data_IF_938464463261
#
_entry.id   IF_938464463261
#
_cell.length_a   1.000
_cell.length_b   1.000
_cell.length_c   1.000
_cell.angle_alpha   90.00
_cell.angle_beta   90.00
_cell.angle_gamma   90.00
#
_symmetry.space_group_name_H-M   'P 1'
#
loop_
_entity.id
_entity.type
_entity.pdbx_description
1 polymer ?
#
# COMPACT_ATOMS: atom_id res chain seq x y z
N UNK A 1 -13.99 -6.69 25.21
CA UNK A 1 -14.35 -7.73 24.84
C UNK A 1 -14.45 -7.30 23.01
N UNK A 2 -13.63 -8.40 22.68
CA UNK A 2 -12.90 -8.52 21.20
C UNK A 2 -14.32 -8.49 20.40
N UNK A 3 -14.21 -7.73 19.40
CA UNK A 3 -15.23 -7.91 18.12
C UNK A 3 -15.17 -9.45 17.71
N UNK A 4 -16.24 -10.25 17.59
CA UNK A 4 -15.63 -11.53 16.50
C UNK A 4 -15.70 -10.98 15.11
N UNK A 5 -14.10 -11.16 14.49
CA UNK A 5 -14.09 -11.51 12.93
C UNK A 5 -15.04 -12.23 12.20
N UNK A 6 -15.83 -11.75 11.84
CA UNK A 6 -16.53 -12.62 10.84
C UNK A 6 -16.00 -12.18 9.68
N UNK A 7 -14.72 -13.22 9.07
CA UNK A 7 -13.82 -13.25 8.19
C UNK A 7 -14.46 -14.37 7.21
N UNK A 8 -15.84 -13.86 6.46
CA UNK A 8 -15.97 -14.31 4.94
C UNK A 8 -14.35 -14.22 4.09
N UNK A 9 -14.27 -15.61 3.60
CA UNK A 9 -12.90 -15.34 2.80
C UNK A 9 -13.56 -14.62 1.85
N UNK A 10 -13.56 -13.15 1.37
CA UNK A 10 -13.44 -12.95 0.31
C UNK A 10 -12.55 -13.19 -0.90
N UNK A 11 -12.60 -12.95 -2.60
CA UNK A 11 -11.89 -13.00 -3.52
C UNK A 11 -10.75 -11.87 -3.46
N UNK A 12 -9.41 -11.83 -3.73
CA UNK A 12 -8.83 -10.68 -3.78
C UNK A 12 -8.76 -9.55 -4.69
N UNK A 13 -9.13 -9.92 -6.21
CA UNK A 13 -10.21 -9.51 -6.75
C UNK A 13 -10.58 -8.23 -6.20
N UNK A 14 -11.48 -8.52 -5.46
CA UNK A 14 -12.76 -7.45 -4.66
C UNK A 14 -11.62 -6.89 -3.32
N UNK A 15 -11.23 -7.55 -2.97
CA UNK A 15 -10.69 -6.83 -1.80
C UNK A 15 -9.27 -5.86 -1.98
N UNK A 16 -8.69 -6.57 -3.23
CA UNK A 16 -7.64 -4.90 -3.67
C UNK A 16 -8.22 -3.78 -3.98
N UNK A 17 -9.52 -3.68 -4.46
CA UNK A 17 -9.97 -2.68 -5.26
C UNK A 17 -9.82 -1.40 -4.10
N UNK A 18 -11.35 -2.68 -2.96
CA UNK A 18 -12.00 -2.10 -1.80
C UNK A 18 -10.50 -1.17 -0.87
N UNK A 19 -9.81 -1.92 -0.63
CA UNK A 19 -8.57 -1.43 0.32
C UNK A 19 -7.45 -0.35 -0.70
N UNK A 20 -7.25 -0.37 -2.01
CA UNK A 20 -6.87 1.01 -2.42
C UNK A 20 -7.02 1.88 -2.74
N UNK A 21 -8.20 1.66 -2.88
CA UNK A 21 -9.59 3.10 -3.03
C UNK A 21 -10.01 3.11 -1.34
N UNK A 22 -9.45 2.46 -0.14
CA UNK A 22 -9.15 3.71 1.04
C UNK A 22 -8.02 4.50 1.65
N UNK A 23 -6.60 3.70 0.85
CA UNK A 23 -5.55 4.58 0.72
C UNK A 23 -5.16 5.73 -0.27
N UNK A 24 -4.29 6.75 0.35
CA UNK A 24 -4.69 7.82 -0.32
C UNK A 24 -3.76 7.70 -1.67
N UNK A 25 -3.42 6.92 -2.53
CA UNK A 25 -3.20 6.25 -3.86
C UNK A 25 -4.31 5.77 -4.73
N UNK A 26 -5.62 5.19 -4.25
CA UNK A 26 -6.88 5.10 -4.79
C UNK A 26 -7.16 5.56 -5.87
N UNK A 27 -6.81 7.18 -6.05
CA UNK A 27 -7.22 8.36 -7.30
C UNK A 27 -5.57 7.56 -8.29
N UNK A 28 -4.59 7.72 -7.97
CA UNK A 28 -3.54 7.70 -9.04
C UNK A 28 -3.68 5.90 -9.25
N UNK A 29 -4.28 5.23 -8.56
CA UNK A 29 -4.21 3.68 -8.76
C UNK A 29 -5.07 3.57 -9.92
N UNK A 30 -6.46 3.82 -9.62
CA UNK A 30 -7.11 3.97 -10.52
C UNK A 30 -6.95 4.51 -12.29
N UNK A 31 -6.21 5.68 -12.18
CA UNK A 31 -5.75 6.10 -13.38
C UNK A 31 -4.67 5.32 -14.10
N UNK A 32 -4.04 4.88 -13.19
CA UNK A 32 -2.94 3.88 -13.87
C UNK A 32 -3.74 2.51 -14.32
N UNK A 33 -4.35 1.98 -13.35
CA UNK A 33 -5.40 0.43 -13.78
C UNK A 33 -6.27 1.20 -14.89
N UNK A 34 -6.92 2.27 -15.27
CA UNK A 34 -7.59 2.65 -16.56
C UNK A 34 -6.09 2.52 -17.68
N UNK A 35 -5.07 3.55 -17.36
CA UNK A 35 -4.19 3.65 -18.14
C UNK A 35 -3.73 2.09 -18.94
N UNK A 36 -3.45 0.97 -17.91
CA UNK A 36 -2.68 -0.56 -18.07
C UNK A 36 -4.22 -1.01 -19.00
N UNK A 37 -5.43 -1.01 -18.68
CA UNK A 37 -6.62 -1.78 -19.52
C UNK A 37 -6.92 -0.86 -20.81
N UNK A 38 -6.53 0.78 -20.92
CA UNK A 38 -7.00 0.97 -21.67
C UNK A 38 -7.14 0.09 -23.36
N UNK A 39 -5.78 -0.53 -23.79
CA UNK A 39 -6.25 -1.43 -25.05
C UNK A 39 -7.57 -2.65 -24.27
N UNK A 40 -8.12 -2.72 -23.91
CA UNK A 40 -9.06 -3.67 -23.08
C UNK A 40 -10.82 -3.10 -22.85
N UNK A 41 -10.51 -1.62 -22.78
CA UNK A 41 -11.52 -1.04 -22.87
C UNK A 41 -12.24 0.09 -24.02
N UNK A 42 -11.22 0.28 -24.85
CA UNK A 42 -11.91 0.72 -26.30
C UNK A 42 -11.43 0.22 -27.05
N UNK A 43 -10.81 -1.49 -26.79
CA UNK A 43 -10.26 -1.95 -28.27
C UNK A 43 -8.85 -2.16 -28.99
N UNK A 44 -8.57 -2.81 -29.46
CA UNK A 44 -7.07 -2.44 -30.24
C UNK A 44 -7.20 -1.52 -31.48
N UNK A 45 -8.16 -1.26 -32.20
CA UNK A 45 -7.94 -0.33 -32.97
C UNK A 45 -7.84 1.17 -32.71
N UNK A 46 -8.31 1.84 -31.85
CA UNK A 46 -7.99 2.50 -30.87
C UNK A 46 -7.04 2.93 -30.14
N UNK A 47 -6.70 2.29 -29.27
CA UNK A 47 -5.24 1.59 -28.43
C UNK A 47 -4.50 2.10 -28.98
N UNK A 48 -4.13 1.84 -30.42
CA UNK A 48 -2.86 1.72 -31.35
C UNK A 48 -2.90 2.91 -31.94
N UNK A 49 -3.88 4.09 -31.29
CA UNK A 49 -3.42 5.56 -32.28
C UNK A 49 -3.93 6.58 -31.26
N UNK A 50 -4.52 6.44 -30.13
CA UNK A 50 -4.68 6.95 -29.02
C UNK A 50 -4.75 6.18 -27.80
N UNK A 51 -3.53 7.32 -27.05
CA UNK A 51 -3.16 6.50 -25.45
C UNK A 51 -3.54 7.52 -24.51
N UNK A 52 -3.76 7.24 -23.95
CA UNK A 52 -4.16 8.12 -22.35
C UNK A 52 -3.03 8.58 -21.96
N UNK A 53 -2.91 9.65 -21.31
CA UNK A 53 -1.58 10.45 -20.91
C UNK A 53 -1.51 10.72 -18.94
N UNK A 54 -2.99 11.46 -18.91
CA UNK A 54 -2.89 12.05 -17.45
C UNK A 54 -4.30 11.88 -17.24
N UNK A 55 -5.02 11.44 -15.85
CA UNK A 55 -6.36 11.87 -15.73
C UNK A 55 -6.33 13.28 -14.37
N UNK A 56 -6.58 14.08 -14.70
CA UNK A 56 -6.41 15.19 -13.45
C UNK A 56 -8.09 15.66 -13.75
N UNK A 57 -8.72 16.07 -12.73
CA UNK A 57 -9.54 16.73 -12.63
C UNK A 57 -11.00 15.88 -12.89
N UNK A 58 -10.92 14.70 -13.05
CA UNK A 58 -11.85 14.19 -14.02
C UNK A 58 -11.78 14.06 -15.48
N UNK A 59 -11.05 15.08 -15.97
CA UNK A 59 -10.40 15.05 -16.97
C UNK A 59 -9.33 14.06 -17.43
N UNK A 60 -10.03 13.30 -18.53
CA UNK A 60 -8.95 12.07 -19.00
C UNK A 60 -7.85 13.26 -20.38
N UNK A 61 -6.85 13.07 -20.25
CA UNK A 61 -5.91 13.59 -21.38
C UNK A 61 -5.42 12.79 -22.46
N UNK A 62 -5.65 13.20 -23.38
CA UNK A 62 -5.40 11.90 -24.56
C UNK A 62 -4.55 12.14 -25.69
N UNK A 63 -3.80 11.59 -25.79
CA UNK A 63 -2.67 11.86 -26.99
C UNK A 63 -2.48 11.35 -27.98
N UNK A 64 -3.13 11.40 -29.56
CA UNK A 64 -3.40 10.66 -30.89
C UNK A 64 -2.10 10.86 -31.88
N UNK A 65 -2.01 9.69 -32.49
CA UNK A 65 -1.33 9.63 -33.51
C UNK A 65 -1.46 10.62 -34.43
N UNK A 66 -2.91 10.83 -35.32
CA UNK A 66 -3.08 11.74 -35.98
C UNK A 66 -4.33 12.46 -35.81
N UNK A 67 -4.37 14.14 -36.15
CA UNK A 67 -5.63 15.22 -35.54
C UNK A 67 -6.59 14.65 -36.40
N UNK A 68 -6.87 13.39 -37.05
CA UNK A 68 -8.10 12.53 -37.55
C UNK A 68 -8.52 11.68 -36.62
N UNK A 69 -8.43 11.39 -35.39
CA UNK A 69 -8.65 10.30 -34.04
C UNK A 69 -8.96 11.25 -33.61
N UNK A 70 -8.67 12.07 -33.44
CA UNK A 70 -9.04 13.55 -32.15
C UNK A 70 -10.46 13.83 -32.64
N UNK A 71 -10.93 13.92 -33.92
CA UNK A 71 -11.88 14.40 -34.52
C UNK A 71 -13.46 13.44 -34.43
N UNK A 72 -12.33 12.13 -35.17
CA UNK A 72 -13.17 10.75 -34.65
C UNK A 72 -13.85 10.52 -33.22
N UNK A 73 -12.64 10.21 -32.55
CA UNK A 73 -13.52 10.55 -30.97
C UNK A 73 -13.88 11.66 -30.69
N UNK A 74 -14.08 12.69 -30.96
CA UNK A 74 -14.84 13.53 -30.55
C UNK A 74 -16.37 13.42 -30.53
N UNK A 75 -16.94 12.41 -31.75
CA UNK A 75 -17.66 12.03 -31.83
C UNK A 75 -18.16 11.37 -31.42
N UNK A 76 -17.60 10.00 -31.04
CA UNK A 76 -17.89 9.28 -29.80
C UNK A 76 -17.71 9.43 -28.55
N UNK A 77 -17.11 10.44 -27.98
CA UNK A 77 -16.97 11.04 -26.95
C UNK A 77 -17.53 10.27 -25.42
N UNK A 78 -18.88 10.43 -25.90
CA UNK A 78 -20.12 10.01 -24.71
C UNK A 78 -20.12 8.50 -24.23
N UNK A 79 -19.82 7.48 -25.71
CA UNK A 79 -19.98 6.57 -25.60
C UNK A 79 -18.37 5.54 -24.84
N UNK A 80 -17.29 6.43 -25.05
CA UNK A 80 -15.89 6.32 -24.61
C UNK A 80 -16.29 6.63 -23.29
N UNK A 81 -16.01 7.75 -22.61
CA UNK A 81 -17.04 7.96 -21.60
C UNK A 81 -17.32 6.71 -20.37
N UNK A 82 -18.19 6.55 -21.28
CA UNK A 82 -19.25 5.63 -20.73
C UNK A 82 -18.69 4.27 -20.37
N UNK A 83 -18.06 3.88 -21.46
CA UNK A 83 -16.63 2.19 -21.70
C UNK A 83 -15.97 2.39 -20.64
N UNK A 84 -15.64 3.68 -20.32
CA UNK A 84 -14.41 3.80 -19.53
C UNK A 84 -15.20 4.08 -17.62
N UNK A 85 -15.82 4.66 -17.27
CA UNK A 85 -16.91 4.41 -16.10
C UNK A 85 -17.22 3.54 -15.86
N UNK A 86 -18.12 2.68 -16.69
CA UNK A 86 -18.85 1.00 -17.04
C UNK A 86 -17.36 0.59 -16.37
N UNK A 87 -16.46 0.04 -17.20
CA UNK A 87 -15.27 -0.83 -16.87
C UNK A 87 -14.89 -0.31 -15.28
N UNK A 88 -14.44 0.74 -15.10
CA UNK A 88 -14.11 1.13 -13.26
C UNK A 88 -14.72 0.61 -12.68
N UNK A 89 -16.47 0.66 -12.41
CA UNK A 89 -17.27 0.41 -11.85
C UNK A 89 -17.29 2.15 -11.00
N UNK A 90 -16.81 3.10 -11.19
CA UNK A 90 -16.99 4.07 -10.64
C UNK A 90 -16.92 5.34 -11.61
N UNK A 91 -17.29 6.29 -11.69
CA UNK A 91 -17.34 8.05 -12.09
C UNK A 91 -15.94 8.26 -12.13
N UNK A 92 -14.60 8.39 -13.10
CA UNK A 92 -13.95 8.65 -13.33
C UNK A 92 -13.43 9.83 -14.14
N UNK A 93 -14.07 9.68 -15.54
CA UNK A 93 -14.07 10.52 -16.52
C UNK A 93 -15.29 11.23 -16.87
N UNK A 94 -15.51 12.40 -16.62
CA UNK A 94 -16.10 13.33 -17.08
C UNK A 94 -16.20 13.99 -18.60
N UNK A 95 -15.22 14.00 -19.20
CA UNK A 95 -14.70 14.85 -20.13
C UNK A 95 -13.26 14.20 -20.74
N UNK A 96 -13.17 14.35 -22.30
CA UNK A 96 -11.74 13.98 -22.73
C UNK A 96 -11.41 14.69 -23.14
N UNK A 97 -9.78 15.73 -22.86
CA UNK A 97 -9.00 16.23 -23.68
C UNK A 97 -8.16 16.01 -24.81
N UNK A 98 -7.89 16.04 -25.96
CA UNK A 98 -6.86 15.56 -26.90
C UNK A 98 -5.65 16.59 -26.58
N UNK A 99 -4.60 16.49 -26.76
CA UNK A 99 -3.26 16.76 -26.09
C UNK A 99 -1.87 16.46 -27.12
N UNK A 100 -1.33 17.57 -27.83
CA UNK A 100 0.11 16.71 -28.16
C UNK A 100 1.70 16.40 -27.32
N UNK A 101 0.86 16.06 -26.53
CA UNK A 101 1.75 15.57 -25.48
C UNK A 101 1.72 14.20 -25.35
N UNK A 102 3.31 13.64 -26.22
CA UNK A 102 2.97 12.10 -25.67
C UNK A 102 2.99 11.46 -24.73
N UNK A 103 2.38 10.75 -24.40
CA UNK A 103 2.63 9.83 -22.70
C UNK A 103 4.39 9.33 -23.05
N UNK A 104 5.30 9.39 -21.86
CA UNK A 104 5.89 8.87 -21.19
C UNK A 104 5.43 7.37 -21.19
N UNK A 105 6.05 6.72 -22.65
CA UNK A 105 5.69 5.21 -22.47
C UNK A 105 6.32 4.47 -20.79
N UNK A 106 5.52 3.93 -19.95
CA UNK A 106 6.35 3.12 -19.16
C UNK A 106 6.62 1.91 -19.90
N UNK A 107 7.59 1.71 -20.56
CA UNK A 107 7.96 0.43 -20.76
C UNK A 107 7.97 -0.26 -19.45
N UNK A 108 7.09 -1.23 -19.35
CA UNK A 108 6.93 -2.72 -18.48
C UNK A 108 8.20 -2.57 -19.47
N UNK A 109 9.28 -3.34 -18.95
CA UNK A 109 10.35 -3.81 -19.43
C UNK A 109 9.84 -5.06 -19.83
N UNK A 110 9.51 -5.92 -20.83
CA UNK A 110 9.50 -6.76 -21.94
C UNK A 110 10.49 -6.77 -22.40
N UNK A 111 11.73 -7.26 -21.75
CA UNK A 111 13.04 -7.41 -21.39
C UNK A 111 12.34 -9.24 -21.14
N UNK A 112 12.31 -9.62 -22.31
CA UNK A 112 11.39 -11.26 -22.47
C UNK A 112 12.70 -12.47 -21.76
N UNK A 113 14.03 -11.70 -21.30
CA UNK A 113 15.12 -12.47 -20.44
C UNK A 113 14.78 -12.50 -18.85
N UNK A 114 13.47 -11.30 -18.12
CA UNK A 114 13.04 -11.74 -17.01
C UNK A 114 12.67 -13.25 -16.85
N UNK A 115 13.27 -14.03 -15.95
CA UNK A 115 12.39 -15.21 -16.09
C UNK A 115 11.03 -15.27 -14.85
N UNK A 116 10.19 -15.52 -15.80
CA UNK A 116 8.71 -15.70 -15.34
C UNK A 116 8.32 -16.45 -14.30
N UNK A 117 8.85 -16.53 -13.62
CA UNK A 117 9.01 -17.30 -12.20
C UNK A 117 7.95 -18.02 -11.63
N UNK A 118 6.32 -17.81 -12.43
CA UNK A 118 5.15 -18.15 -12.46
C UNK A 118 4.98 -19.03 -13.55
N UNK A 119 5.46 -18.94 -14.62
CA UNK A 119 5.45 -20.24 -15.59
C UNK A 119 6.52 -21.33 -15.44
N UNK A 120 7.49 -21.14 -15.04
CA UNK A 120 8.48 -22.21 -14.33
C UNK A 120 7.98 -22.81 -13.46
N UNK A 121 7.50 -22.39 -12.19
CA UNK A 121 6.87 -23.18 -11.13
C UNK A 121 5.59 -23.80 -11.77
N UNK A 122 4.94 -23.71 -12.67
CA UNK A 122 3.69 -24.23 -13.41
C UNK A 122 4.12 -25.16 -13.96
N UNK A 123 5.24 -25.37 -14.52
CA UNK A 123 6.13 -26.31 -15.37
C UNK A 123 6.68 -27.55 -14.73
N UNK A 124 6.66 -27.35 -13.30
CA UNK A 124 7.23 -28.00 -12.58
C UNK A 124 6.28 -29.66 -12.50
N UNK A 125 6.42 -30.64 -12.45
CA UNK A 125 6.28 -31.52 -12.30
C UNK A 125 6.42 -31.68 -10.70
N UNK A 126 5.17 -32.47 -10.35
CA UNK A 126 5.04 -33.15 -8.57
C UNK A 126 5.06 -34.79 -9.44
N UNK A 127 5.79 -35.35 -8.28
CA UNK A 127 6.13 -36.90 -7.98
C UNK A 127 4.85 -37.58 -7.60
N UNK A 128 3.93 -38.40 -8.29
CA UNK A 128 3.00 -39.64 -7.73
C UNK A 128 2.97 -39.39 -6.43
N UNK A 129 4.12 -39.54 -5.68
CA UNK A 129 4.81 -39.80 -4.26
C UNK A 129 3.83 -38.75 -3.45
N UNK A 130 4.25 -37.55 -3.80
CA UNK A 130 4.24 -36.26 -3.32
C UNK A 130 2.59 -35.96 -2.98
N UNK A 131 2.25 -36.53 -4.36
CA UNK A 131 0.60 -35.76 -4.41
C UNK A 131 -0.24 -37.15 -3.83
N UNK A 132 0.38 -38.33 -3.53
CA UNK A 132 -0.38 -38.99 -2.47
C UNK A 132 -0.47 -39.22 -1.22
N UNK A 133 0.91 -38.42 -0.96
CA UNK A 133 1.11 -37.91 0.74
C UNK A 133 0.56 -36.36 0.95
N UNK A 134 0.33 -35.54 -0.08
CA UNK A 134 -0.64 -34.64 0.41
C UNK A 134 -1.92 -34.87 0.21
N UNK A 135 -2.46 -35.72 -0.46
CA UNK A 135 -3.81 -36.70 -0.44
C UNK A 135 -4.13 -37.39 1.01
N UNK A 136 -3.19 -37.93 1.04
CA UNK A 136 -3.25 -38.63 2.58
C UNK A 136 -3.24 -37.44 3.91
N UNK A 137 -2.55 -36.80 3.72
CA UNK A 137 -2.49 -34.97 5.00
C UNK A 137 -4.54 -34.52 4.64
N UNK A 138 -4.61 -34.43 3.45
CA UNK A 138 -6.19 -33.89 3.49
C UNK A 138 -7.91 -34.70 3.99
N UNK A 139 -7.14 -36.24 4.06
CA UNK A 139 -8.18 -37.12 4.35
C UNK A 139 -9.04 -36.82 5.34
N UNK A 140 -8.94 -36.07 6.02
CA UNK A 140 -9.45 -35.61 7.47
C UNK A 140 -10.14 -34.36 7.12
N UNK A 141 -10.02 -33.65 6.42
CA UNK A 141 -10.90 -32.53 5.74
C UNK A 141 -12.71 -33.37 5.34
N UNK A 142 -13.26 -32.67 5.86
CA UNK A 142 -14.60 -33.36 5.06
C UNK A 142 -15.36 -32.50 4.14
N UNK A 143 -15.05 -31.52 3.94
CA UNK A 143 -15.45 -30.29 3.08
C UNK A 143 -14.47 -30.51 1.56
N UNK A 144 -15.22 -31.00 0.63
CA UNK A 144 -14.92 -31.36 -1.04
C UNK A 144 -14.71 -30.26 -1.28
N UNK A 145 -15.21 -29.38 -1.27
CA UNK A 145 -14.54 -27.67 -2.24
C UNK A 145 -13.32 -27.17 -1.91
N UNK A 146 -13.50 -27.48 0.08
CA UNK A 146 -12.24 -26.98 0.73
C UNK A 146 -10.42 -27.93 0.69
N UNK A 147 -11.50 -29.18 0.34
CA UNK A 147 -9.83 -30.30 0.16
C UNK A 147 -9.75 -29.85 -1.26
N UNK A 148 -10.59 -29.61 -2.47
CA UNK A 148 -9.97 -29.36 -3.72
C UNK A 148 -9.05 -28.14 -3.24
N UNK A 149 -9.58 -27.20 -2.56
CA UNK A 149 -8.78 -26.01 -2.76
C UNK A 149 -7.23 -26.06 -2.17
N UNK A 150 -7.37 -26.82 -1.05
CA UNK A 150 -6.03 -27.36 -0.34
C UNK A 150 -5.06 -28.11 -0.95
N UNK A 151 -5.68 -29.20 -1.59
CA UNK A 151 -4.55 -30.11 -3.01
C UNK A 151 -4.28 -29.24 -3.56
N UNK A 152 -4.65 -27.97 -4.10
CA UNK A 152 -4.11 -27.32 -5.08
C UNK A 152 -3.24 -26.25 -4.39
N UNK A 153 -3.06 -26.06 -3.36
CA UNK A 153 -2.58 -24.61 -2.84
C UNK A 153 -1.36 -25.40 -2.29
N UNK A 154 -1.36 -26.81 -2.04
CA UNK A 154 -0.21 -27.92 -1.50
C UNK A 154 0.70 -28.54 -2.40
N UNK A 155 0.01 -29.00 -3.61
CA UNK A 155 0.62 -28.90 -4.92
C UNK A 155 1.14 -27.47 -5.40
N UNK A 156 1.01 -26.27 -5.02
CA UNK A 156 1.51 -25.25 -5.88
C UNK A 156 3.03 -24.99 -4.87
N UNK A 157 2.87 -25.17 -3.60
CA UNK A 157 3.44 -24.90 -2.76
C UNK A 157 4.73 -25.90 -2.66
N UNK A 158 4.57 -26.98 -2.84
CA UNK A 158 5.34 -28.23 -3.22
C UNK A 158 6.64 -27.52 -4.39
N UNK A 159 5.38 -27.54 -5.55
CA UNK A 159 6.31 -26.94 -6.60
C UNK A 159 7.67 -25.43 -6.39
N UNK A 160 6.71 -24.55 -4.96
CA UNK A 160 7.25 -23.53 -5.41
C UNK A 160 8.81 -24.09 -3.74
N UNK A 161 8.26 -24.78 -3.67
CA UNK A 161 9.65 -25.14 -2.58
C UNK A 161 10.70 -25.87 -3.64
N UNK A 162 10.37 -26.43 -4.58
CA UNK A 162 11.10 -27.72 -5.46
C UNK A 162 11.91 -26.39 -6.52
N UNK A 163 11.10 -25.36 -6.75
CA UNK A 163 11.83 -24.34 -7.97
C UNK A 163 12.59 -24.11 -7.24
N UNK A 164 12.50 -22.97 -5.52
CA UNK A 164 13.51 -22.77 -4.49
C UNK A 164 15.09 -23.53 -4.17
N UNK A 165 14.77 -24.97 -4.17
CA UNK A 165 16.08 -25.58 -4.02
C UNK A 165 16.74 -26.00 -5.37
N UNK A 166 16.38 -25.53 -6.62
CA UNK A 166 17.09 -25.73 -7.96
C UNK A 166 17.05 -24.34 -8.22
N UNK A 167 17.16 -23.36 -7.65
CA UNK A 167 17.97 -22.47 -7.61
C UNK A 167 18.28 -21.79 -6.61
N UNK A 168 19.33 -21.09 -6.47
CA UNK A 168 20.19 -21.51 -5.36
C UNK A 168 19.39 -20.54 -3.95
N UNK A 169 18.46 -20.48 -3.50
CA UNK A 169 17.64 -20.13 -2.84
C UNK A 169 18.25 -20.45 -1.52
N UNK A 170 19.33 -19.80 -0.01
CA UNK A 170 19.52 -20.10 1.13
C UNK A 170 18.22 -19.97 2.41
N UNK A 171 18.65 -20.57 3.20
CA UNK A 171 17.72 -19.83 4.48
C UNK A 171 17.84 -18.68 5.00
N UNK A 172 17.09 -18.61 5.31
CA UNK A 172 16.71 -16.91 6.53
C UNK A 172 17.79 -16.63 7.54
N UNK A 173 18.62 -15.84 7.65
CA UNK A 173 19.79 -15.37 8.73
C UNK A 173 18.66 -15.27 10.10
N UNK A 174 17.81 -15.08 9.93
CA UNK A 174 16.98 -14.88 11.40
C UNK A 174 16.02 -16.45 11.37
N UNK A 175 14.83 -16.49 10.69
CA UNK A 175 13.68 -16.79 10.90
C UNK A 175 13.59 -18.45 9.63
N UNK A 176 15.00 -19.02 9.69
CA UNK A 176 15.46 -20.39 8.28
C UNK A 176 14.44 -20.70 7.14
N UNK A 177 13.30 -19.45 7.36
CA UNK A 177 12.78 -19.08 6.07
C UNK A 177 13.50 -18.84 4.18
N UNK A 178 12.95 -19.34 3.29
CA UNK A 178 13.96 -19.50 2.09
C UNK A 178 14.00 -18.58 1.47
N UNK A 179 14.87 -17.59 1.30
CA UNK A 179 15.59 -16.42 0.63
C UNK A 179 16.12 -16.57 -0.62
N UNK A 180 15.84 -15.29 -2.15
CA UNK A 180 16.74 -15.55 -3.00
C UNK A 180 18.10 -15.27 -2.42
N UNK A 181 18.71 -15.42 -3.53
CA UNK A 181 20.80 -15.57 -3.38
C UNK A 181 20.90 -14.23 -3.12
N UNK A 182 20.73 -13.36 -3.62
CA UNK A 182 20.77 -11.61 -3.25
C UNK A 182 21.01 -11.40 -1.98
N UNK A 183 19.52 -12.05 -1.04
CA UNK A 183 19.04 -11.04 0.16
C UNK A 183 19.33 -12.38 1.15
N UNK A 184 20.03 -11.63 2.66
CA UNK A 184 20.53 -12.70 3.58
C UNK A 184 18.83 -12.75 4.88
N UNK A 185 17.99 -12.03 4.47
CA UNK A 185 17.00 -11.70 4.74
C UNK A 185 15.56 -11.69 4.56
N UNK A 186 14.78 -12.35 4.79
CA UNK A 186 13.61 -12.77 4.18
C UNK A 186 12.51 -11.51 4.46
N UNK A 187 11.82 -11.45 3.33
CA UNK A 187 10.56 -9.89 3.42
C UNK A 187 10.20 -9.52 4.98
N UNK A 188 9.81 -10.65 5.37
CA UNK A 188 9.46 -10.56 7.11
C UNK A 188 9.98 -9.76 8.12
N UNK A 189 11.39 -10.72 7.73
CA UNK A 189 12.47 -9.93 8.55
C UNK A 189 12.72 -8.83 8.32
N UNK A 190 13.24 -8.58 6.90
CA UNK A 190 13.58 -7.29 6.77
C UNK A 190 12.41 -5.88 7.22
N UNK A 191 11.00 -6.34 6.68
CA UNK A 191 10.15 -5.33 7.35
C UNK A 191 10.37 -5.50 8.78
N UNK A 192 10.44 -6.54 9.10
CA UNK A 192 10.79 -6.79 10.90
C UNK A 192 11.84 -5.93 11.33
N UNK A 193 13.01 -5.91 10.69
CA UNK A 193 14.08 -5.68 11.22
C UNK A 193 14.33 -4.36 10.71
N UNK A 194 13.43 -3.50 9.95
CA UNK A 194 13.17 -2.08 9.46
C UNK A 194 12.22 -1.14 10.49
N UNK A 195 11.44 -2.19 11.15
CA UNK A 195 10.12 -1.67 12.04
C UNK A 195 11.17 -1.55 13.44
N UNK A 196 11.91 -2.29 13.71
CA UNK A 196 12.66 -2.33 14.97
C UNK A 196 13.66 -1.20 14.89
N UNK A 197 14.24 -0.99 13.47
CA UNK A 197 15.47 0.20 13.70
C UNK A 197 13.80 1.52 13.43
N UNK A 198 13.20 1.75 13.04
CA UNK A 198 12.52 2.91 13.05
C UNK A 198 12.20 3.11 14.50
N UNK A 199 11.98 2.31 15.34
CA UNK A 199 11.53 2.16 17.00
C UNK A 199 12.90 2.52 17.02
N UNK A 200 13.89 2.25 17.03
CA UNK A 200 15.18 2.31 17.79
C UNK A 200 15.64 4.35 17.29
N UNK A 201 15.27 4.53 16.20
CA UNK A 201 15.22 6.51 15.95
C UNK A 201 14.28 6.82 17.13
N UNK A 202 12.77 6.71 17.43
CA UNK A 202 11.93 6.62 18.31
C UNK A 202 12.83 7.12 20.11
N UNK A 203 13.33 5.85 20.43
CA UNK A 203 14.04 5.71 21.62
C UNK A 203 15.33 6.33 21.33
N UNK A 204 15.98 6.78 20.26
CA UNK A 204 16.90 7.81 20.57
C UNK A 204 16.31 9.08 20.38
N UNK A 205 15.23 9.53 20.19
CA UNK A 205 14.66 10.98 20.17
C UNK A 205 14.04 10.86 21.82
N UNK A 206 13.24 9.90 22.31
CA UNK A 206 13.12 10.01 23.47
C UNK A 206 14.73 10.02 24.80
N UNK A 207 15.23 9.50 24.19
CA UNK A 207 16.66 9.96 25.46
C UNK A 207 17.19 11.39 24.78
N UNK A 208 17.36 11.69 24.19
CA UNK A 208 17.53 13.09 23.30
C UNK A 208 16.88 13.63 22.12
N UNK A 209 15.89 14.72 23.08
CA UNK A 209 14.66 15.06 22.68
C UNK A 209 14.83 16.29 21.14
N UNK A 210 15.80 16.84 21.99
CA UNK A 210 16.74 18.03 20.85
C UNK A 210 17.33 17.37 19.79
N UNK A 211 17.98 16.35 19.83
CA UNK A 211 18.66 15.83 18.41
C UNK A 211 18.37 15.75 17.14
N UNK A 212 18.97 16.43 16.41
CA UNK A 212 18.91 16.86 14.36
C UNK A 212 19.51 14.94 13.98
N UNK A 213 18.85 15.33 12.96
CA UNK A 213 19.62 14.20 11.91
C UNK A 213 20.89 14.16 11.80
N UNK A 214 21.86 14.93 11.86
CA UNK A 214 22.91 14.59 11.98
C UNK A 214 23.33 14.47 12.84
N UNK A 215 23.21 14.15 13.89
CA UNK A 215 23.36 13.42 15.39
C UNK A 215 22.80 11.89 15.78
N UNK A 216 21.60 11.60 14.79
CA UNK A 216 21.20 10.59 14.63
C UNK A 216 21.87 9.75 13.77
N UNK A 217 21.90 10.12 12.78
CA UNK A 217 22.89 9.22 11.50
C UNK A 217 23.97 8.83 11.66
N UNK A 218 24.48 9.00 12.85
CA UNK A 218 25.73 8.61 13.46
C UNK A 218 25.74 7.47 14.21
N UNK A 219 24.76 6.46 14.75
CA UNK A 219 24.42 5.95 15.28
C UNK A 219 23.47 5.06 14.70
N UNK A 220 22.36 5.24 14.23
CA UNK A 220 21.57 5.22 13.20
C UNK A 220 21.29 4.92 11.58
N UNK A 221 21.58 4.74 10.80
CA UNK A 221 21.61 4.23 9.47
C UNK A 221 19.90 4.89 9.16
N UNK A 222 19.30 6.40 8.67
CA UNK A 222 18.54 6.58 8.59
C UNK A 222 18.39 7.85 7.29
N UNK A 223 17.20 8.12 7.10
CA UNK A 223 17.00 9.52 6.25
C UNK A 223 16.37 10.76 7.02
N UNK A 224 16.52 11.38 6.27
CA UNK A 224 15.85 12.71 7.38
C UNK A 224 14.26 12.36 7.25
N UNK A 225 14.08 12.07 5.87
CA UNK A 225 12.48 12.34 6.44
C UNK A 225 12.27 11.00 7.82
N UNK A 226 12.62 10.31 7.59
CA UNK A 226 12.10 8.69 8.64
C UNK A 226 12.80 9.57 9.97
N UNK A 227 13.12 10.15 10.19
CA UNK A 227 13.52 10.72 11.35
C UNK A 227 12.41 11.96 11.76
N UNK A 228 12.20 12.76 11.10
CA UNK A 228 11.02 13.83 10.90
C UNK A 228 9.90 12.93 11.38
N UNK A 229 9.31 11.69 10.50
CA UNK A 229 8.29 10.84 10.55
C UNK A 229 8.28 10.43 12.21
N UNK A 230 9.13 9.87 12.95
CA UNK A 230 9.45 9.24 14.44
C UNK A 230 9.40 10.35 15.11
N UNK A 231 9.62 11.35 14.89
CA UNK A 231 9.53 12.57 15.81
C UNK A 231 8.30 13.17 15.84
N UNK A 232 7.70 13.09 14.69
CA UNK A 232 6.02 13.42 15.02
C UNK A 232 5.09 12.81 15.75
N UNK A 233 5.63 11.08 15.13
CA UNK A 233 5.05 9.89 16.14
C UNK A 233 4.75 10.43 17.38
N UNK A 234 6.35 10.25 17.75
CA UNK A 234 6.63 10.58 19.35
C UNK A 234 5.57 11.86 19.86
N UNK A 235 5.84 12.80 19.28
CA UNK A 235 4.97 14.41 19.45
C UNK A 235 3.75 13.82 19.97
N UNK A 236 2.93 13.41 19.27
CA UNK A 236 1.97 12.47 19.29
C UNK A 236 1.16 11.82 20.14
N UNK A 237 1.82 10.48 20.53
CA UNK A 237 2.33 10.15 21.94
C UNK A 237 2.31 10.86 22.70
N UNK A 238 3.15 11.54 23.38
CA UNK A 238 3.40 12.34 23.82
C UNK A 238 2.47 13.56 24.14
N UNK A 239 1.79 13.56 23.04
CA UNK A 239 0.41 15.30 23.51
C UNK A 239 -0.63 14.17 24.23
N UNK A 240 -0.86 13.10 23.57
CA UNK A 240 -1.98 11.92 24.15
C UNK A 240 -2.00 11.69 25.42
N UNK A 241 -0.89 11.95 26.05
CA UNK A 241 -0.70 11.47 27.82
C UNK A 241 -1.14 12.91 27.91
N UNK A 242 -0.66 14.08 27.79
CA UNK A 242 -0.85 15.29 28.95
C UNK A 242 -2.21 15.52 28.96
N UNK A 243 -2.89 15.95 30.48
CA UNK A 243 -4.36 16.30 30.41
C UNK A 243 -4.31 17.94 30.17
N UNK A 244 -5.53 18.30 30.20
CA UNK A 244 -5.74 19.57 29.83
C UNK A 244 -5.85 20.19 31.27
N UNK A 245 -5.77 19.86 32.07
CA UNK A 245 -5.24 20.08 33.62
C UNK A 245 -4.07 20.43 34.38
N UNK A 246 -3.05 19.22 33.75
CA UNK A 246 -1.68 19.29 34.34
C UNK A 246 -1.12 19.21 33.53
N UNK A 247 -0.10 20.69 33.10
CA UNK A 247 1.06 20.83 32.22
C UNK A 247 2.21 20.98 32.78
N UNK A 248 2.27 20.40 33.82
CA UNK A 248 4.15 20.39 34.54
C UNK A 248 4.49 18.65 34.68
N UNK A 249 4.00 17.98 33.34
CA UNK A 249 4.89 16.79 33.38
C UNK A 249 6.10 16.68 32.58
N UNK A 250 6.66 15.45 32.66
CA UNK A 250 7.57 14.88 31.63
C UNK A 250 7.55 14.92 30.84
N UNK A 251 6.14 14.41 29.83
CA UNK A 251 5.51 14.48 28.62
C UNK A 251 5.74 15.85 27.72
N UNK A 252 4.87 16.78 28.35
CA UNK A 252 5.34 18.25 28.01
C UNK A 252 6.18 19.35 27.93
N UNK A 253 7.68 18.52 28.73
CA UNK A 253 8.75 19.21 28.49
C UNK A 253 9.77 18.76 27.64
N UNK A 254 9.55 16.89 27.25
CA UNK A 254 9.98 16.05 25.84
C UNK A 254 9.05 16.83 24.69
N UNK A 255 8.04 16.87 24.67
CA UNK A 255 7.43 17.15 23.61
C UNK A 255 7.89 18.76 23.13
N UNK A 256 8.40 19.53 24.07
CA UNK A 256 8.82 20.93 24.14
C UNK A 256 10.07 20.64 23.48
N UNK A 257 10.91 20.13 23.99
CA UNK A 257 12.41 19.78 23.18
C UNK A 257 12.37 19.21 22.16
N UNK A 258 11.27 18.34 21.86
CA UNK A 258 11.35 17.82 20.31
C UNK A 258 10.44 18.79 19.10
N UNK A 259 9.67 19.74 19.60
CA UNK A 259 8.92 20.37 19.04
C UNK A 259 9.68 21.68 18.50
N UNK A 260 10.91 22.38 19.52
CA UNK A 260 11.33 23.01 19.35
C UNK A 260 13.56 23.31 18.83
N UNK A 261 13.15 21.73 19.23
CA UNK A 261 14.71 21.07 18.48
C UNK A 261 15.57 22.09 20.01
N UNK A 262 15.08 22.01 20.83
CA UNK A 262 16.12 23.13 22.39
C UNK A 262 16.48 21.85 23.01
N UNK A 263 17.96 22.23 23.57
CA UNK A 263 18.35 21.15 24.78
C UNK A 263 18.19 21.54 26.38
N UNK A 264 18.11 21.21 26.80
CA UNK A 264 17.09 21.29 28.62
C UNK A 264 17.90 22.52 28.81
N UNK A 265 18.83 22.81 28.54
CA UNK A 265 19.89 24.19 29.21
C UNK A 265 19.01 25.32 29.04
N UNK A 266 18.08 25.30 27.63
CA UNK A 266 17.68 26.29 26.97
C UNK A 266 16.09 26.58 27.16
N UNK A 267 15.69 25.76 27.94
CA UNK A 267 14.03 25.56 28.14
C UNK A 267 13.95 26.50 28.87
N UNK A 268 12.67 27.28 28.24
CA UNK A 268 11.78 28.26 29.32
C UNK A 268 10.39 28.01 30.02
N UNK A 269 9.79 27.88 31.01
CA UNK A 269 8.69 28.11 31.46
C UNK A 269 7.60 28.71 30.13
N UNK A 270 7.82 29.46 29.61
CA UNK A 270 7.37 30.02 28.88
C UNK A 270 7.02 29.56 27.23
N UNK A 271 8.38 29.01 27.20
CA UNK A 271 8.38 28.15 25.43
C UNK A 271 7.43 27.24 25.84
N UNK A 272 7.41 26.65 26.90
CA UNK A 272 6.80 24.73 27.38
C UNK A 272 5.63 25.64 27.11
N UNK A 273 4.75 26.55 27.72
CA UNK A 273 3.13 27.03 27.99
C UNK A 273 2.83 27.54 26.30
N UNK A 274 3.75 28.15 25.62
CA UNK A 274 3.40 28.45 24.42
C UNK A 274 3.03 27.43 23.50
N UNK A 275 4.00 26.28 23.64
CA UNK A 275 4.11 24.80 22.82
C UNK A 275 2.76 23.95 23.19
N UNK A 276 2.67 23.73 24.79
CA UNK A 276 1.24 22.91 25.12
C UNK A 276 0.04 23.83 24.10
N UNK A 277 -0.22 25.19 24.28
CA UNK A 277 -1.03 26.15 23.82
C UNK A 277 -1.33 25.15 22.49
N UNK A 278 -0.30 25.79 21.49
CA UNK A 278 -0.28 25.42 20.21
C UNK A 278 -1.02 23.89 19.86
N UNK A 279 -0.65 23.34 20.79
CA UNK A 279 -0.64 21.37 20.41
C UNK A 279 -2.46 21.62 21.12
N UNK A 280 -2.66 21.70 21.36
CA UNK A 280 -3.99 22.67 22.24
C UNK A 280 -4.85 22.73 20.82
N UNK A 281 -4.58 23.70 20.06
CA UNK A 281 -5.44 24.29 19.14
C UNK A 281 -5.11 23.50 17.86
N UNK A 282 -3.71 22.70 17.41
CA UNK A 282 -3.95 22.66 16.08
C UNK A 282 -3.96 20.77 16.62
N UNK A 283 -4.13 20.23 17.35
CA UNK A 283 -4.77 18.71 17.35
C UNK A 283 -5.64 18.63 17.92
N UNK A 284 -6.70 19.43 18.04
CA UNK A 284 -8.45 19.04 18.19
C UNK A 284 -9.20 18.66 16.47
N UNK A 285 -8.50 19.99 15.88
CA UNK A 285 -8.94 19.47 14.15
C UNK A 285 -8.71 18.50 13.58
N UNK A 286 -6.92 18.31 13.82
CA UNK A 286 -6.01 17.30 13.01
C UNK A 286 -6.26 15.79 12.97
N UNK A 287 -6.64 15.84 14.08
CA UNK A 287 -6.68 14.14 14.70
C UNK A 287 -8.31 13.55 15.06
N UNK A 288 -8.77 14.12 14.59
CA UNK A 288 -10.01 13.20 14.83
C UNK A 288 -9.84 12.16 13.92
N UNK A 289 -9.68 11.04 14.52
CA UNK A 289 -9.65 10.00 13.79
C UNK A 289 -11.11 10.05 13.10
N UNK A 290 -11.71 10.32 11.48
CA UNK A 290 -11.98 9.93 11.09
C UNK A 290 -12.82 8.60 11.74
N UNK A 291 -13.81 8.54 11.93
CA UNK A 291 -14.91 7.46 12.80
C UNK A 291 -14.94 7.43 11.72
N UNK A 292 -15.10 5.62 10.77
CA UNK A 292 -15.45 5.71 9.37
C UNK A 292 -16.44 5.56 9.81
N UNK A 293 -17.29 6.21 8.25
CA UNK A 293 -18.56 6.98 8.33
C UNK A 293 -19.56 5.47 8.94
N UNK A 294 -20.42 4.91 9.55
CA UNK A 294 -21.20 3.81 9.74
C UNK A 294 -22.24 4.25 8.61
N UNK A 295 -22.05 3.52 7.48
CA UNK A 295 -23.11 3.56 6.59
C UNK A 295 -24.01 2.14 7.06
N UNK A 296 -24.71 3.01 8.38
CA UNK A 296 -25.76 1.85 8.29
C UNK A 296 -27.12 2.78 8.81
N UNK A 297 -27.90 2.90 7.21
CA UNK A 297 -28.84 2.75 7.11
C UNK A 297 -30.18 2.57 5.92
N UNK A 298 -30.98 1.53 5.68
CA UNK A 298 -31.91 1.57 4.97
C UNK A 298 -31.88 1.06 3.71
N UNK A 299 -31.97 -0.34 3.66
CA UNK A 299 -32.52 -1.28 2.18
C UNK A 299 -33.88 -1.42 2.82
N UNK A 300 -35.09 -0.93 2.57
CA UNK A 300 -36.49 -1.25 2.30
C UNK A 300 -36.50 -2.29 1.72
N UNK A 301 -36.45 -3.50 1.99
CA UNK A 301 -37.26 -4.81 1.50
C UNK A 301 -38.90 -4.23 0.92
N UNK A 302 -38.62 -3.92 -0.25
CA UNK A 302 -40.14 -4.01 -1.20
C UNK A 302 -39.86 -5.85 -1.91
N UNK A 303 -40.95 -5.89 -1.06
CA UNK A 303 -41.49 -7.35 -1.54
C UNK A 303 -42.19 -7.25 -3.00
N UNK A 304 -41.56 -7.94 -3.96
CA UNK A 304 -42.26 -8.68 -5.11
C UNK A 304 -41.92 -10.16 -5.28
#
# INVERSE_FOLDING_TARGET
>A
MSAPRKGKLEKMNIILPQIVKSMVIGEEFSSHMMMFYWPKIVGKHISDNVSPVKLEFKKLFLYTSHPIWSTQLSYMKDEIKNKINSFMGEYLVEDLVFTNIKPEKIDVDDNGNEVDMGREIQRMDISDENVSEISRDLEGVKDDDLRKILMKVQINDEKLKKYRKNTNWHPCSKCNTLCPPEDQLCDSCKRNANIDRLKSIRRYLMDVPWARFCDIVKTIPCTAEEVNEQRIILMQILASKISSTNTDCMEATILTMLYKSVSPDKLTPELRQKTIEKFKYDFMDSFAMKNGKKYHKNIKHKNV
#
